data_IF_360665821283
#
_entry.id   IF_360665821283
#
_cell.length_a   1.000
_cell.length_b   1.000
_cell.length_c   1.000
_cell.angle_alpha   90.00
_cell.angle_beta   90.00
_cell.angle_gamma   90.00
#
_symmetry.space_group_name_H-M   'P 1'
#
loop_
_entity.id
_entity.type
_entity.pdbx_description
1 polymer ?
#
# COMPACT_ATOMS: atom_id res chain seq x y z
N UNK A 1 0.28 -4.65 -12.81
CA UNK A 1 1.07 -5.69 -12.05
C UNK A 1 0.38 -6.88 -11.05
N UNK A 2 0.44 -7.63 -10.76
CA UNK A 2 -0.32 -8.08 -9.72
C UNK A 2 0.55 -8.78 -8.53
N UNK A 3 0.01 -8.74 -7.86
CA UNK A 3 1.29 -9.59 -6.47
C UNK A 3 0.48 -10.02 -5.19
N UNK A 4 1.10 -10.76 -4.66
CA UNK A 4 -0.12 -11.13 -3.32
C UNK A 4 1.12 -11.13 -1.68
N UNK A 5 0.78 -10.35 -1.15
CA UNK A 5 1.47 -9.77 0.70
C UNK A 5 1.59 -11.60 1.13
N UNK A 6 2.95 -11.90 1.61
CA UNK A 6 3.36 -13.36 2.69
C UNK A 6 2.48 -12.76 3.70
N UNK A 7 1.51 -13.59 3.90
CA UNK A 7 0.67 -13.63 5.32
C UNK A 7 1.36 -14.24 6.62
N UNK A 8 2.20 -15.25 5.94
CA UNK A 8 2.59 -16.06 7.19
C UNK A 8 3.23 -15.30 8.62
N UNK A 9 3.01 -15.25 9.60
CA UNK A 9 3.61 -15.09 10.94
C UNK A 9 2.95 -13.61 11.09
N UNK A 10 1.77 -13.18 10.73
CA UNK A 10 1.04 -11.90 11.22
C UNK A 10 -0.06 -12.23 11.55
N UNK A 11 -0.49 -11.58 12.69
CA UNK A 11 -2.13 -11.07 13.11
C UNK A 11 -3.23 -11.33 12.33
N UNK A 12 -4.29 -12.05 12.99
CA UNK A 12 -5.59 -11.77 12.35
C UNK A 12 -5.94 -10.19 11.13
N UNK A 13 -5.54 -9.73 12.41
CA UNK A 13 -5.71 -8.47 11.93
C UNK A 13 -5.39 -7.75 11.45
N UNK A 14 -3.99 -8.04 11.00
CA UNK A 14 -2.69 -7.92 10.23
C UNK A 14 -3.01 -8.58 8.72
N UNK A 15 -3.60 -9.49 8.76
CA UNK A 15 -3.66 -10.48 7.50
C UNK A 15 -5.59 -9.91 7.23
N UNK A 16 -6.01 -9.13 7.44
CA UNK A 16 -7.58 -9.13 7.40
C UNK A 16 -7.46 -7.82 6.03
N UNK A 17 -6.33 -6.59 7.21
CA UNK A 17 -5.95 -5.53 6.43
C UNK A 17 -5.29 -5.57 4.88
N UNK A 18 -4.27 -7.08 4.98
CA UNK A 18 -3.80 -6.85 3.40
C UNK A 18 -4.45 -7.39 2.53
N UNK A 19 -5.72 -8.45 3.07
CA UNK A 19 -6.37 -8.94 2.27
C UNK A 19 -7.17 -8.46 1.69
N UNK A 20 -7.98 -7.32 2.50
CA UNK A 20 -8.53 -5.91 2.46
C UNK A 20 -7.95 -5.07 1.13
N UNK A 21 -6.88 -4.96 1.00
CA UNK A 21 -5.88 -4.07 0.29
C UNK A 21 -5.79 -4.84 -0.84
N UNK A 22 -5.34 -6.05 -1.23
CA UNK A 22 -5.34 -6.87 -1.95
C UNK A 22 -6.62 -7.19 -2.92
N UNK A 23 -7.96 -7.26 -2.33
CA UNK A 23 -8.91 -7.04 -2.95
C UNK A 23 -9.18 -5.55 -3.60
N UNK A 24 -8.91 -4.68 -3.34
CA UNK A 24 -9.28 -3.27 -3.60
C UNK A 24 -7.66 -2.91 -4.59
N UNK A 25 -7.07 -3.74 -4.83
CA UNK A 25 -5.83 -3.30 -5.41
C UNK A 25 -6.46 -3.75 -7.10
N UNK A 26 -5.82 -2.38 -7.93
CA UNK A 26 -6.20 -2.51 -9.19
C UNK A 26 -4.75 -2.67 -10.05
N UNK A 27 -5.22 -2.69 -11.33
CA UNK A 27 -3.07 -2.90 -11.88
C UNK A 27 -2.55 -1.62 -11.83
N UNK A 28 -3.15 -0.22 -11.70
CA UNK A 28 -2.14 0.70 -11.65
C UNK A 28 -1.77 0.79 -10.13
N UNK A 29 -3.08 0.76 -9.11
CA UNK A 29 -3.29 0.78 -7.55
C UNK A 29 -1.80 -0.13 -6.99
N UNK A 30 -1.78 -1.18 -7.77
CA UNK A 30 -0.77 -2.21 -7.37
C UNK A 30 0.50 -1.93 -7.77
N UNK A 31 0.63 -1.30 -8.78
CA UNK A 31 2.24 -0.04 -9.14
C UNK A 31 2.76 0.61 -8.23
N UNK A 32 1.44 1.54 -7.30
CA UNK A 32 1.57 2.65 -6.98
C UNK A 32 1.84 1.85 -4.82
N UNK A 33 1.02 1.02 -4.79
CA UNK A 33 1.38 0.01 -3.80
C UNK A 33 3.17 -0.73 -3.61
N UNK A 34 3.42 -1.23 -4.32
CA UNK A 34 4.61 -1.72 -4.53
C UNK A 34 5.96 -0.76 -4.29
N UNK A 35 5.54 0.41 -5.09
CA UNK A 35 6.63 1.26 -4.95
C UNK A 35 6.40 1.88 -3.21
N UNK A 36 5.20 2.41 -2.97
CA UNK A 36 5.09 2.99 -1.96
C UNK A 36 5.83 2.05 -0.83
N UNK A 37 5.18 0.89 -0.54
CA UNK A 37 6.40 0.02 0.44
C UNK A 37 7.81 0.11 0.38
N UNK A 38 8.34 0.17 -0.83
CA UNK A 38 9.78 0.51 -0.64
C UNK A 38 10.62 2.15 -0.28
N UNK A 39 9.21 2.70 -0.23
CA UNK A 39 9.58 4.49 0.27
C UNK A 39 10.04 4.53 1.62
N UNK A 40 10.78 5.43 2.51
CA UNK A 40 11.09 5.50 3.69
C UNK A 40 10.19 6.93 3.70
N UNK A 41 9.24 6.88 3.38
CA UNK A 41 8.22 7.97 4.40
C UNK A 41 8.51 8.22 5.58
N UNK A 42 9.03 9.61 5.84
CA UNK A 42 8.63 10.19 7.33
C UNK A 42 7.64 10.11 8.25
N UNK A 43 7.11 8.99 9.07
CA UNK A 43 5.78 9.42 9.62
C UNK A 43 5.91 9.86 10.78
N UNK A 44 6.59 10.79 11.61
CA UNK A 44 6.78 12.08 12.17
C UNK A 44 6.20 13.13 12.18
N UNK A 45 6.04 13.71 10.80
CA UNK A 45 5.64 14.71 9.68
C UNK A 45 3.97 15.20 9.83
N UNK A 46 3.32 16.20 9.68
CA UNK A 46 2.27 16.44 9.23
C UNK A 46 1.52 15.56 8.19
N UNK A 47 0.32 15.25 8.01
CA UNK A 47 -0.06 14.62 7.25
C UNK A 47 -0.08 15.28 5.25
N UNK A 48 0.22 16.66 5.71
CA UNK A 48 0.07 17.28 4.39
C UNK A 48 1.86 16.93 3.83
N UNK A 49 2.44 17.03 4.86
CA UNK A 49 4.09 17.14 4.02
C UNK A 49 4.71 15.59 4.21
N UNK A 50 3.46 14.49 4.49
CA UNK A 50 3.78 12.84 4.06
C UNK A 50 3.06 12.86 2.69
N UNK A 51 1.96 14.00 2.88
CA UNK A 51 1.39 13.08 1.18
C UNK A 51 2.27 14.43 -0.17
N UNK A 52 2.60 15.19 0.52
CA UNK A 52 3.72 15.86 -0.72
C UNK A 52 4.80 15.55 -0.88
N UNK A 53 5.13 14.29 -0.29
CA UNK A 53 6.79 13.93 -0.29
C UNK A 53 6.49 12.41 -0.60
N UNK A 54 5.26 11.78 -0.61
CA UNK A 54 4.59 10.39 -1.48
C UNK A 54 4.40 11.02 -2.77
N UNK A 55 3.82 12.03 -3.18
CA UNK A 55 3.32 12.51 -4.60
C UNK A 55 4.71 13.30 -5.22
N UNK A 56 5.43 13.62 -4.39
CA UNK A 56 6.71 13.73 -5.13
C UNK A 56 7.98 12.56 -5.77
N UNK A 57 7.66 11.67 -5.38
CA UNK A 57 8.34 10.29 -5.42
C UNK A 57 7.51 9.23 -6.25
N UNK A 58 5.77 9.33 -6.20
CA UNK A 58 5.10 8.31 -6.98
C UNK A 58 4.49 9.22 -8.48
N UNK A 59 4.51 10.60 -8.62
CA UNK A 59 4.20 11.12 -9.38
C UNK A 59 2.50 11.47 -9.70
N UNK A 60 2.76 12.33 -10.00
CA UNK A 60 0.48 12.51 -10.43
C UNK A 60 -0.17 11.13 -10.45
N UNK A 61 0.59 10.81 -11.51
CA UNK A 61 0.38 9.24 -12.21
C UNK A 61 0.20 7.97 -11.37
N UNK A 62 0.62 7.68 -10.22
CA UNK A 62 0.62 7.32 -9.58
C UNK A 62 -0.50 7.08 -7.85
N UNK A 63 -0.35 8.51 -7.90
CA UNK A 63 -0.91 9.12 -6.64
C UNK A 63 -2.44 8.90 -7.42
N UNK A 64 -3.03 9.33 -7.98
CA UNK A 64 -4.65 9.13 -8.71
C UNK A 64 -5.43 7.68 -7.81
N UNK A 65 -4.38 6.58 -8.72
CA UNK A 65 -4.70 5.17 -8.16
C UNK A 65 -4.44 4.80 -6.97
N UNK A 66 -3.54 5.58 -6.12
CA UNK A 66 -3.66 5.48 -4.41
C UNK A 66 -4.42 5.57 -4.18
N UNK A 67 -5.02 6.67 -3.81
CA UNK A 67 -5.97 8.04 -3.54
C UNK A 67 -6.84 6.91 -3.49
N UNK A 68 -7.78 6.48 -4.85
CA UNK A 68 -9.05 5.52 -5.33
C UNK A 68 -8.44 4.63 -3.98
N UNK A 69 -7.74 3.86 -3.95
CA UNK A 69 -7.31 2.73 -3.21
C UNK A 69 -7.39 3.05 -1.90
N UNK A 70 -7.26 4.39 -1.17
CA UNK A 70 -7.06 4.52 -0.02
C UNK A 70 -8.93 4.75 0.53
N UNK A 71 -9.54 5.18 -0.33
CA UNK A 71 -11.17 5.62 -0.02
C UNK A 71 -11.78 4.49 -0.25
N UNK A 72 -11.09 3.23 -1.35
CA UNK A 72 -11.86 1.96 -1.21
C UNK A 72 -11.77 1.28 0.13
N UNK A 73 -10.45 1.57 0.76
CA UNK A 73 -9.98 0.77 1.88
C UNK A 73 -10.72 1.29 3.29
N UNK A 74 -10.73 2.59 3.11
CA UNK A 74 -11.11 3.09 4.05
C UNK A 74 -9.85 3.76 5.13
N UNK A 75 -8.44 3.33 4.62
CA UNK A 75 -7.49 3.46 5.36
C UNK A 75 -6.96 5.06 4.88
N UNK A 76 -6.49 6.16 6.00
CA UNK A 76 -5.60 6.92 5.47
C UNK A 76 -3.98 6.47 5.37
N UNK A 77 -3.35 7.32 4.39
CA UNK A 77 -2.09 7.65 3.97
C UNK A 77 -1.10 6.81 4.71
N UNK A 78 -1.24 7.11 5.99
CA UNK A 78 -0.13 6.99 7.08
C UNK A 78 -0.39 5.71 7.68
N UNK A 79 -1.48 4.98 8.08
CA UNK A 79 -2.04 4.26 8.19
C UNK A 79 -1.83 2.81 7.30
N UNK A 80 -2.33 3.24 6.34
CA UNK A 80 -2.43 2.39 5.08
C UNK A 80 -0.65 1.49 4.69
N UNK A 81 0.27 3.18 4.63
CA UNK A 81 2.00 2.47 4.26
C UNK A 81 2.25 1.02 5.88
N UNK A 82 2.08 1.95 7.11
CA UNK A 82 2.25 1.42 7.97
C UNK A 82 1.86 -0.57 7.66
N UNK A 83 0.90 -0.78 7.13
CA UNK A 83 0.22 -1.53 7.14
C UNK A 83 0.92 -2.68 5.82
N UNK A 84 2.00 -1.87 5.08
CA UNK A 84 2.20 -2.74 3.97
C UNK A 84 3.95 -2.49 3.72
N UNK A 85 3.98 -1.46 5.15
CA UNK A 85 6.04 -1.21 4.82
C UNK A 85 6.23 -2.68 5.39
N UNK A 86 7.24 -2.93 4.46
CA UNK A 86 8.25 -3.97 5.02
C UNK A 86 7.25 -5.38 4.27
N UNK A 87 6.06 -5.34 4.23
CA UNK A 87 5.52 -6.70 3.82
C UNK A 87 6.12 -7.38 3.10
N UNK A 88 6.98 -8.56 2.34
CA UNK A 88 7.39 -9.23 1.54
C UNK A 88 6.11 -9.44 0.56
N UNK A 89 6.78 -9.33 -0.78
CA UNK A 89 5.55 -9.88 -2.07
C UNK A 89 5.79 -10.86 -2.65
N UNK A 90 5.23 -11.91 -3.61
CA UNK A 90 5.19 -12.58 -4.31
C UNK A 90 4.40 -12.15 -5.61
N UNK A 91 5.39 -12.18 -6.73
CA UNK A 91 4.74 -12.15 -7.97
C UNK A 91 4.19 -13.31 -8.55
N UNK A 92 3.44 -14.23 -7.91
CA UNK A 92 3.26 -15.34 -8.70
C UNK A 92 1.82 -15.52 -8.05
N UNK A 93 0.74 -16.10 -8.55
CA UNK A 93 -0.80 -16.79 -8.26
C UNK A 93 -0.39 -17.14 -6.60
N UNK A 94 -1.22 -16.39 -5.81
CA UNK A 94 -1.44 -17.40 -4.69
C UNK A 94 -1.76 -18.34 -4.66
N UNK A 95 -0.84 -19.56 -4.23
CA UNK A 95 -1.02 -20.83 -3.64
C UNK A 95 -2.13 -20.72 -2.04
N UNK A 96 -3.30 -21.34 -2.48
CA UNK A 96 -4.28 -21.30 -1.40
C UNK A 96 -3.89 -22.47 -0.84
#
# INVERSE_FOLDING_TARGET
>A
MRFHFVLEGLTSEQTDTLLSIESAMTGRSATAVFNLKSLDVFTDRGSERIKEFVSSRLGAYLMEPLEALLSATGLDLISFYHAVKGVPVILAARRL
#
